data_IF_281527047514
#
_entry.id   IF_281527047514
#
_cell.length_a   1.000
_cell.length_b   1.000
_cell.length_c   1.000
_cell.angle_alpha   90.00
_cell.angle_beta   90.00
_cell.angle_gamma   90.00
#
_symmetry.space_group_name_H-M   'P 1'
#
loop_
_entity.id
_entity.type
_entity.pdbx_description
1 polymer ?
#
# COMPACT_ATOMS: atom_id res chain seq x y z
N UNK A 1 -3.96 -4.50 -23.21
CA UNK A 1 -3.98 -6.02 -22.59
C UNK A 1 -4.63 -6.31 -23.62
N UNK A 2 -5.14 -7.40 -24.72
CA UNK A 2 -6.24 -8.06 -25.08
C UNK A 2 -6.91 -8.82 -24.41
N UNK A 3 -8.37 -8.89 -25.32
CA UNK A 3 -9.70 -9.14 -24.33
C UNK A 3 -9.46 -10.58 -23.76
N UNK A 4 -8.85 -11.76 -24.41
CA UNK A 4 -8.11 -13.13 -24.23
C UNK A 4 -7.22 -12.70 -23.22
N UNK A 5 -6.47 -12.01 -23.44
CA UNK A 5 -5.02 -12.19 -22.07
C UNK A 5 -5.46 -11.56 -20.65
N UNK A 6 -6.68 -10.26 -21.18
CA UNK A 6 -7.69 -9.92 -19.70
C UNK A 6 -8.28 -10.90 -18.97
N UNK A 7 -9.17 -11.75 -19.69
CA UNK A 7 -10.18 -12.95 -19.34
C UNK A 7 -9.03 -13.79 -18.59
N UNK A 8 -7.96 -14.10 -19.13
CA UNK A 8 -7.05 -15.34 -18.58
C UNK A 8 -6.20 -14.46 -17.09
N UNK A 9 -6.17 -13.64 -17.41
CA UNK A 9 -5.28 -12.82 -16.03
C UNK A 9 -6.34 -12.80 -14.34
N UNK A 10 -7.53 -12.56 -15.56
CA UNK A 10 -8.53 -12.41 -14.41
C UNK A 10 -9.02 -13.45 -13.85
N UNK A 11 -9.13 -14.87 -14.87
CA UNK A 11 -9.62 -16.08 -13.66
C UNK A 11 -8.12 -16.84 -13.23
N UNK A 12 -6.80 -16.09 -13.41
CA UNK A 12 -6.36 -16.97 -12.89
C UNK A 12 -5.82 -16.21 -11.19
N UNK A 13 -5.91 -14.83 -11.47
CA UNK A 13 -6.01 -14.04 -9.96
C UNK A 13 -7.44 -14.30 -9.03
N UNK A 14 -8.49 -14.46 -9.80
CA UNK A 14 -9.73 -14.80 -8.92
C UNK A 14 -10.09 -16.26 -8.62
N UNK A 15 -9.18 -17.38 -9.25
CA UNK A 15 -9.34 -18.53 -8.72
C UNK A 15 -8.28 -19.35 -7.49
N UNK A 16 -7.07 -18.38 -7.90
CA UNK A 16 -6.26 -18.43 -7.08
C UNK A 16 -6.97 -19.25 -5.79
N UNK A 17 -5.26 -20.47 -5.40
CA UNK A 17 -5.69 -20.49 -4.12
C UNK A 17 -5.48 -19.81 -2.82
N UNK A 18 -6.39 -18.94 -2.51
CA UNK A 18 -5.78 -18.04 -1.49
C UNK A 18 -5.37 -18.59 -0.14
N UNK A 19 -5.83 -19.56 0.06
CA UNK A 19 -5.10 -20.46 1.19
C UNK A 19 -3.69 -20.82 1.47
N UNK A 20 -3.43 -20.66 0.32
CA UNK A 20 -1.79 -20.40 -0.05
C UNK A 20 -0.99 -19.24 0.75
N UNK A 21 -1.53 -18.33 0.98
CA UNK A 21 -0.86 -17.04 1.98
C UNK A 21 -0.64 -17.42 2.90
N UNK A 22 -1.73 -18.40 3.82
CA UNK A 22 -1.30 -19.31 5.43
C UNK A 22 -0.24 -19.89 5.16
N UNK A 23 0.66 -19.75 6.39
CA UNK A 23 1.01 -19.24 6.84
C UNK A 23 1.87 -18.10 7.27
N UNK A 24 1.88 -17.59 6.05
CA UNK A 24 2.67 -16.34 5.95
C UNK A 24 2.29 -14.96 6.35
N UNK A 25 0.57 -14.53 5.59
CA UNK A 25 0.08 -13.60 6.21
C UNK A 25 -0.18 -13.90 7.42
N UNK A 26 -0.69 -14.68 7.88
CA UNK A 26 -1.14 -14.64 9.74
C UNK A 26 0.43 -13.72 10.79
N UNK A 27 1.88 -14.58 9.90
CA UNK A 27 2.50 -14.04 10.79
C UNK A 27 2.88 -12.47 10.41
N UNK A 28 2.89 -12.01 9.04
CA UNK A 28 2.90 -10.88 8.99
C UNK A 28 2.24 -9.83 9.42
N UNK A 29 0.40 -10.27 9.66
CA UNK A 29 -0.68 -9.33 10.38
C UNK A 29 0.15 -9.89 11.82
N UNK A 30 0.84 -10.56 12.61
CA UNK A 30 1.44 -10.91 13.93
C UNK A 30 2.31 -9.73 13.99
N UNK A 31 3.24 -9.70 13.16
CA UNK A 31 4.58 -8.81 13.12
C UNK A 31 4.35 -7.23 12.98
N UNK A 32 3.09 -6.96 12.20
CA UNK A 32 2.25 -5.85 12.26
C UNK A 32 1.83 -5.35 13.09
N UNK A 33 1.06 -6.27 14.17
CA UNK A 33 0.56 -6.18 15.75
C UNK A 33 1.14 -6.09 16.70
N UNK A 34 2.42 -6.36 16.53
CA UNK A 34 3.51 -5.70 17.63
C UNK A 34 4.34 -4.66 17.40
N UNK A 35 4.32 -4.27 15.54
CA UNK A 35 5.26 -3.14 15.76
C UNK A 35 5.20 -1.97 16.36
N UNK A 36 5.86 -0.81 16.40
CA UNK A 36 6.16 0.07 16.71
C UNK A 36 6.08 1.44 15.66
N UNK A 37 7.50 0.91 15.19
CA UNK A 37 8.10 1.77 14.04
C UNK A 37 8.16 1.41 12.64
N UNK A 38 7.71 1.77 11.73
CA UNK A 38 7.73 1.94 10.55
C UNK A 38 8.88 2.68 9.66
N UNK A 39 9.88 2.34 9.51
CA UNK A 39 10.66 3.32 8.18
C UNK A 39 10.58 2.61 7.17
N UNK A 40 10.13 3.19 5.77
CA UNK A 40 10.35 2.65 4.47
C UNK A 40 10.71 3.44 3.71
N UNK A 41 12.15 2.90 2.75
CA UNK A 41 13.07 3.21 1.69
C UNK A 41 12.97 3.16 0.70
N UNK A 42 13.18 4.18 -0.48
CA UNK A 42 13.38 3.77 -1.80
C UNK A 42 13.91 4.91 -2.43
N UNK A 43 13.27 4.65 -3.95
CA UNK A 43 13.74 5.93 -4.68
C UNK A 43 12.79 6.92 -4.41
N UNK A 44 13.22 8.15 -4.15
CA UNK A 44 12.31 9.39 -3.69
C UNK A 44 11.78 9.33 -2.58
N UNK A 45 12.22 8.37 -1.49
CA UNK A 45 11.17 8.16 -0.39
C UNK A 45 12.35 7.56 1.08
N UNK A 46 11.50 8.24 1.86
CA UNK A 46 12.32 8.03 3.46
C UNK A 46 11.29 8.87 4.34
N UNK A 47 9.94 7.28 4.54
CA UNK A 47 9.11 7.49 5.56
C UNK A 47 8.97 7.09 5.90
N UNK A 48 8.37 7.59 7.58
CA UNK A 48 8.43 7.39 8.87
C UNK A 48 7.30 7.29 9.55
N UNK A 49 6.96 6.26 10.50
CA UNK A 49 5.73 6.37 11.78
C UNK A 49 5.78 5.17 12.19
N UNK A 50 4.44 5.38 13.08
CA UNK A 50 3.95 4.44 14.09
C UNK A 50 2.72 3.76 13.81
N UNK A 51 2.58 2.68 13.93
CA UNK A 51 1.44 1.76 13.97
C UNK A 51 1.23 1.11 15.44
N UNK A 52 1.84 1.85 16.33
CA UNK A 52 1.46 1.25 17.51
C UNK A 52 -0.06 1.28 17.99
N UNK A 53 -0.32 -0.16 18.54
CA UNK A 53 -1.94 -0.45 19.16
C UNK A 53 -2.87 0.01 18.29
N UNK A 54 -2.65 0.55 16.95
CA UNK A 54 -3.97 0.38 15.95
C UNK A 54 -4.42 -1.11 15.62
N UNK A 55 -3.36 -2.12 15.50
CA UNK A 55 -3.72 -3.53 15.17
C UNK A 55 -3.44 -3.92 14.01
N UNK A 56 -3.64 -4.75 13.08
CA UNK A 56 -3.83 -4.93 11.38
C UNK A 56 -4.68 -6.42 11.64
N UNK A 57 -5.17 -6.08 9.91
CA UNK A 57 -5.88 -6.60 9.45
C UNK A 57 -5.51 -7.61 8.22
N UNK A 58 -5.63 -8.75 8.63
CA UNK A 58 -5.02 -9.64 7.02
C UNK A 58 -6.18 -10.45 5.89
N UNK A 59 -6.18 -9.95 4.77
CA UNK A 59 -7.26 -9.88 3.77
C UNK A 59 -6.37 -11.04 2.80
N UNK A 60 -7.11 -12.16 2.88
CA UNK A 60 -6.65 -13.52 2.27
C UNK A 60 -7.49 -14.18 1.25
N UNK A 61 -8.39 -13.43 0.77
CA UNK A 61 -9.74 -13.87 -0.12
C UNK A 61 -11.48 -13.83 0.98
N UNK A 62 -11.14 -13.17 1.65
CA UNK A 62 -12.28 -13.03 2.63
C UNK A 62 -12.64 -11.53 2.68
N UNK A 63 -12.43 -10.33 1.83
CA UNK A 63 -12.47 -9.19 1.72
C UNK A 63 -12.69 -8.76 0.37
N UNK A 64 -11.88 -8.79 -0.76
CA UNK A 64 -12.04 -8.85 -2.10
C UNK A 64 -11.76 -9.85 -2.51
N UNK A 65 -11.67 -9.77 -3.54
CA UNK A 65 -11.38 -10.75 -4.72
C UNK A 65 -11.10 -9.75 -6.28
N UNK A 66 -9.67 -9.53 -6.77
CA UNK A 66 -8.81 -10.19 -5.94
C UNK A 66 -8.27 -9.70 -4.30
N UNK A 67 -7.47 -10.04 -3.66
CA UNK A 67 -7.14 -10.08 -2.07
C UNK A 67 -5.85 -10.79 -1.90
N UNK A 68 -5.06 -10.52 -0.78
CA UNK A 68 -3.59 -10.95 -1.03
C UNK A 68 -2.64 -9.35 -0.08
N UNK A 69 -3.46 -9.07 0.90
CA UNK A 69 -2.42 -7.92 1.94
C UNK A 69 -2.36 -8.23 2.93
N UNK A 70 -1.36 -7.31 4.13
CA UNK A 70 -2.26 -6.61 5.40
C UNK A 70 -1.98 -5.53 5.90
N UNK A 71 -2.98 -5.17 6.22
CA UNK A 71 -3.41 -3.63 6.39
C UNK A 71 -3.23 -3.46 8.14
N UNK A 72 -2.92 -2.14 8.09
CA UNK A 72 -2.83 -0.91 9.69
C UNK A 72 -3.36 0.49 9.51
N UNK A 73 -2.94 1.22 10.03
CA UNK A 73 -3.02 2.52 10.26
C UNK A 73 -1.84 3.48 10.63
N UNK A 74 -1.56 3.76 10.31
CA UNK A 74 -0.28 4.88 11.19
C UNK A 74 -1.06 5.92 12.18
N UNK A 75 -0.19 6.11 13.12
CA UNK A 75 -1.22 6.44 14.52
C UNK A 75 -1.10 7.95 13.71
N UNK A 76 -2.08 9.11 13.77
CA UNK A 76 -2.53 10.13 12.97
C UNK A 76 -1.48 11.26 12.63
N UNK A 77 -0.69 11.70 13.56
CA UNK A 77 0.11 12.30 14.11
C UNK A 77 1.80 12.04 13.95
N UNK A 78 1.89 10.96 13.93
CA UNK A 78 3.59 10.20 13.34
C UNK A 78 3.95 10.12 12.21
N UNK A 79 3.32 10.69 10.83
CA UNK A 79 3.85 10.39 9.92
C UNK A 79 5.03 11.36 9.77
N UNK A 80 6.34 11.46 9.39
CA UNK A 80 7.35 12.31 8.72
C UNK A 80 7.78 11.91 7.60
N UNK A 81 8.56 12.62 6.69
CA UNK A 81 9.10 12.44 5.02
C UNK A 81 8.66 12.57 4.51
N UNK A 82 8.79 11.88 3.39
CA UNK A 82 8.22 12.12 1.85
C UNK A 82 8.30 10.78 0.85
N UNK A 83 7.33 10.49 0.01
CA UNK A 83 6.67 9.17 -0.80
C UNK A 83 6.59 10.09 -2.22
N UNK A 84 7.47 9.17 -3.09
CA UNK A 84 7.08 9.45 -4.16
C UNK A 84 6.38 7.83 -4.56
N UNK A 85 5.16 7.96 -5.35
CA UNK A 85 4.63 6.77 -5.96
C UNK A 85 5.05 6.35 -7.06
N UNK A 86 4.83 5.75 -7.53
CA UNK A 86 5.50 4.95 -9.23
C UNK A 86 4.30 3.94 -9.77
N UNK A 87 3.08 3.80 -9.33
CA UNK A 87 2.12 3.39 -9.75
C UNK A 87 0.92 4.59 -10.15
N UNK A 88 0.23 5.01 -11.44
CA UNK A 88 -0.54 5.11 -12.10
C UNK A 88 -1.61 5.35 -11.40
N UNK A 89 -2.41 6.35 -11.32
CA UNK A 89 -4.01 6.05 -10.36
C UNK A 89 -4.96 7.22 -10.90
N UNK A 90 -6.21 6.36 -10.74
CA UNK A 90 -7.27 7.42 -11.03
C UNK A 90 -7.86 7.53 -9.95
N UNK A 91 -8.68 8.59 -10.08
CA UNK A 91 -9.22 8.93 -8.61
C UNK A 91 -10.76 10.00 -9.50
N UNK A 92 -11.51 9.40 -8.83
CA UNK A 92 -13.12 10.41 -9.19
C UNK A 92 -13.23 10.66 -10.45
N UNK A 93 -12.24 9.89 -11.34
CA UNK A 93 -12.09 10.33 -13.00
C UNK A 93 -11.44 10.89 -13.28
N UNK A 94 -10.05 11.23 -12.82
CA UNK A 94 -8.75 11.70 -13.50
C UNK A 94 -7.88 11.01 -13.08
N UNK A 95 -6.91 11.33 -13.81
CA UNK A 95 -6.02 10.39 -13.91
C UNK A 95 -4.81 10.83 -13.60
N UNK A 96 -3.87 10.18 -12.32
CA UNK A 96 -2.84 11.09 -11.86
C UNK A 96 -1.63 10.11 -11.70
N UNK A 97 -0.32 10.75 -12.20
CA UNK A 97 1.20 9.67 -12.13
C UNK A 97 2.18 10.88 -11.37
N UNK A 98 3.14 10.27 -10.50
CA UNK A 98 4.50 11.02 -9.99
C UNK A 98 3.72 11.45 -9.34
N UNK A 99 2.90 10.85 -8.28
CA UNK A 99 2.23 11.69 -6.79
C UNK A 99 3.30 11.82 -6.13
N UNK A 100 3.78 13.01 -5.27
CA UNK A 100 4.70 13.03 -4.44
C UNK A 100 4.42 13.83 -3.27
N UNK A 101 4.09 13.24 -1.73
CA UNK A 101 3.81 13.78 -0.78
C UNK A 101 4.70 14.09 0.05
N UNK A 102 4.88 14.90 0.95
CA UNK A 102 5.75 15.35 1.79
C UNK A 102 5.10 15.38 3.22
N UNK A 103 5.46 15.17 4.32
CA UNK A 103 4.61 14.52 5.77
C UNK A 103 5.35 15.62 6.99
N UNK A 104 4.41 16.51 7.61
CA UNK A 104 5.02 17.20 8.69
C UNK A 104 4.06 16.47 9.95
N UNK A 105 4.20 15.92 11.34
CA UNK A 105 3.53 15.68 11.87
C UNK A 105 2.12 15.31 11.91
N UNK A 106 2.76 14.09 11.02
CA UNK A 106 1.23 13.20 10.05
C UNK A 106 0.11 13.65 9.14
N UNK A 107 0.70 15.24 8.97
CA UNK A 107 -0.37 15.74 8.19
C UNK A 107 0.38 15.96 6.49
N UNK A 108 -0.21 16.29 5.22
CA UNK A 108 0.64 16.15 4.38
C UNK A 108 0.72 17.51 3.96
N UNK A 109 1.75 18.09 3.64
CA UNK A 109 2.01 20.05 3.90
C UNK A 109 2.48 20.18 2.53
N UNK A 110 2.97 18.98 1.41
CA UNK A 110 3.31 19.34 0.07
C UNK A 110 2.62 18.20 -0.82
N UNK A 111 2.25 18.03 -1.69
CA UNK A 111 1.66 17.28 -2.77
C UNK A 111 1.57 17.55 -4.11
N UNK A 112 2.75 17.04 -4.63
CA UNK A 112 2.76 17.21 -6.00
C UNK A 112 2.69 16.29 -6.93
N UNK A 113 2.29 16.46 -8.29
CA UNK A 113 2.04 15.37 -9.34
C UNK A 113 2.56 15.91 -10.27
N UNK A 114 2.63 15.11 -11.84
CA UNK A 114 3.33 15.16 -12.97
C UNK A 114 3.52 16.23 -13.81
N UNK A 115 2.55 17.51 -13.82
CA UNK A 115 1.83 18.41 -14.16
C UNK A 115 1.15 18.77 -13.17
N UNK A 116 1.30 20.60 -13.58
CA UNK A 116 0.38 21.67 -12.88
C UNK A 116 -1.28 21.47 -12.82
N UNK A 117 -1.74 20.94 -13.88
CA UNK A 117 -3.15 20.88 -13.81
C UNK A 117 -3.53 19.93 -12.85
N UNK A 118 -2.29 18.56 -12.92
CA UNK A 118 -2.65 17.48 -12.04
C UNK A 118 -2.29 17.81 -10.28
N UNK A 119 -1.56 18.28 -10.29
CA UNK A 119 -1.18 19.34 -9.06
C UNK A 119 -2.06 19.82 -8.30
N UNK A 120 -3.06 20.89 -9.37
CA UNK A 120 -4.04 21.36 -8.62
C UNK A 120 -5.14 20.65 -7.97
N UNK A 121 -5.57 19.37 -8.89
CA UNK A 121 -6.89 18.39 -8.63
C UNK A 121 -6.15 17.74 -7.47
N UNK A 122 -5.23 17.02 -7.55
CA UNK A 122 -4.52 16.33 -6.47
C UNK A 122 -5.02 17.17 -5.14
N UNK A 123 -4.57 18.65 -4.83
CA UNK A 123 -4.54 19.43 -3.80
C UNK A 123 -6.07 19.45 -3.38
N UNK A 124 -6.62 19.97 -4.55
CA UNK A 124 -8.39 19.93 -4.04
C UNK A 124 -9.45 19.19 -3.45
N UNK A 125 -8.62 17.50 -3.98
CA UNK A 125 -9.15 16.32 -3.38
C UNK A 125 -8.42 16.59 -1.94
N UNK A 126 -7.07 16.66 -1.53
CA UNK A 126 -6.72 16.72 -0.46
C UNK A 126 -7.30 17.45 0.56
N UNK A 127 -7.78 18.59 -0.02
CA UNK A 127 -8.36 20.20 0.70
C UNK A 127 -9.82 19.84 0.63
N UNK A 128 -10.47 18.92 0.46
CA UNK A 128 -11.89 18.78 0.31
C UNK A 128 -12.22 18.39 2.00
N UNK A 129 -11.83 17.93 2.99
CA UNK A 129 -12.24 17.80 4.21
C UNK A 129 -11.19 18.01 5.17
N UNK A 130 -11.31 17.90 6.34
CA UNK A 130 -10.29 18.38 7.75
C UNK A 130 -9.31 16.75 7.91
N UNK A 131 -9.95 15.58 7.01
CA UNK A 131 -9.28 14.45 7.82
C UNK A 131 -8.31 13.68 5.72
N UNK A 132 -8.60 14.69 4.94
CA UNK A 132 -8.38 14.16 3.84
C UNK A 132 -6.49 14.32 3.52
N UNK A 133 -5.92 15.04 4.30
CA UNK A 133 -4.57 14.96 4.57
C UNK A 133 -3.91 14.52 5.49
N UNK A 134 -4.68 13.63 6.19
CA UNK A 134 -3.78 12.74 7.11
C UNK A 134 -3.91 10.85 6.79
N UNK A 135 -3.45 9.97 6.77
CA UNK A 135 -3.41 9.11 6.18
C UNK A 135 -4.52 8.14 7.23
N UNK A 136 -5.09 6.97 6.35
CA UNK A 136 -6.25 6.06 6.96
C UNK A 136 -5.95 5.32 7.03
N UNK A 137 -4.70 4.77 5.86
CA UNK A 137 -4.50 3.23 5.83
C UNK A 137 -2.76 3.11 5.58
N UNK A 138 -2.09 1.70 5.82
CA UNK A 138 -1.25 1.41 5.43
C UNK A 138 -0.67 -0.25 5.58
N UNK A 139 -0.90 -0.75 4.32
CA UNK A 139 -0.88 -1.97 3.16
C UNK A 139 0.14 -2.60 2.58
N UNK A 140 0.56 -4.10 3.14
CA UNK A 140 1.75 -4.78 2.24
C UNK A 140 0.96 -5.50 1.23
N UNK A 141 1.34 -5.53 -0.14
CA UNK A 141 0.63 -6.25 -1.08
C UNK A 141 1.18 -7.20 -1.79
N UNK A 142 0.84 -8.42 -1.98
CA UNK A 142 1.75 -9.45 -2.10
C UNK A 142 0.53 -10.39 -2.90
N UNK A 143 -0.21 -10.27 -3.73
CA UNK A 143 -0.77 -10.97 -4.80
C UNK A 143 0.05 -11.46 -6.27
N UNK A 144 0.68 -12.70 -5.81
CA UNK A 144 1.59 -12.93 -6.86
C UNK A 144 1.19 -12.59 -8.28
N UNK A 145 0.30 -12.69 -8.70
CA UNK A 145 -0.54 -12.60 -9.90
C UNK A 145 -0.55 -11.18 -10.38
N UNK A 146 -0.74 -10.16 -9.38
CA UNK A 146 -1.02 -8.57 -10.09
C UNK A 146 0.03 -8.25 -9.69
N UNK A 147 0.66 -8.11 -10.74
CA UNK A 147 2.23 -7.23 -10.92
C UNK A 147 2.98 -6.18 -11.69
N UNK A 148 1.78 -5.62 -11.96
CA UNK A 148 1.39 -4.20 -12.65
C UNK A 148 0.74 -3.01 -12.68
N UNK A 149 0.36 -2.28 -12.70
CA UNK A 149 -0.61 -0.94 -12.25
C UNK A 149 -1.38 -1.45 -13.70
N UNK A 150 -2.69 -1.44 -13.19
CA UNK A 150 -3.91 -1.65 -14.15
C UNK A 150 -4.83 -0.29 -13.68
N UNK A 151 -4.57 0.74 -12.64
CA UNK A 151 -5.51 2.11 -13.20
C UNK A 151 -6.86 1.56 -12.49
N UNK A 152 -6.62 -0.01 -11.70
CA UNK A 152 -7.63 -0.30 -10.84
C UNK A 152 -7.16 -0.66 -9.52
N UNK A 153 -8.04 0.41 -8.68
CA UNK A 153 -7.56 0.71 -7.13
C UNK A 153 -7.80 -0.99 -6.93
N UNK A 154 -8.81 -1.51 -6.64
CA UNK A 154 -9.22 -3.22 -6.31
C UNK A 154 -8.08 -3.87 -6.55
N UNK A 155 -7.12 -3.99 -8.17
CA UNK A 155 -5.76 -4.89 -8.55
C UNK A 155 -4.91 -4.14 -7.94
N UNK A 156 -4.65 -3.20 -7.87
CA UNK A 156 -3.10 -1.96 -7.75
C UNK A 156 -2.89 -1.81 -6.52
N UNK A 157 -3.71 -2.18 -5.40
CA UNK A 157 -3.53 -2.34 -4.04
C UNK A 157 -2.90 -3.55 -3.34
N UNK A 158 -3.31 -4.51 -4.82
CA UNK A 158 -2.76 -6.34 -4.36
C UNK A 158 -1.33 -6.65 -4.97
N UNK A 159 -0.88 -5.42 -5.60
CA UNK A 159 0.43 -5.73 -6.45
C UNK A 159 1.46 -6.66 -5.19
N UNK A 160 1.94 -7.56 -6.29
CA UNK A 160 3.10 -8.44 -5.46
C UNK A 160 4.29 -7.56 -5.15
N UNK A 161 4.89 -7.37 -3.90
CA UNK A 161 6.15 -6.21 -3.77
C UNK A 161 6.05 -4.99 -3.64
N UNK A 162 4.42 -4.55 -3.41
CA UNK A 162 3.86 -2.98 -3.61
C UNK A 162 3.83 -2.66 -2.27
N UNK A 163 3.36 -1.75 -1.62
CA UNK A 163 2.63 -1.22 -0.49
C UNK A 163 1.56 0.09 -0.95
N UNK A 164 0.30 0.24 -0.50
CA UNK A 164 0.09 1.45 -0.49
C UNK A 164 -0.06 2.24 0.52
N UNK A 165 -0.32 3.44 0.95
CA UNK A 165 -0.02 4.57 1.76
C UNK A 165 -1.30 5.80 1.25
N UNK A 166 -3.11 5.84 2.04
CA UNK A 166 -4.25 5.98 1.85
C UNK A 166 -4.37 6.88 2.41
N UNK A 167 -4.34 8.49 1.73
CA UNK A 167 -4.78 9.14 2.24
C UNK A 167 -5.96 9.58 2.36
N UNK A 168 -6.77 9.95 4.08
CA UNK A 168 -8.19 9.68 4.18
C UNK A 168 -8.64 8.87 5.03
N UNK A 169 -9.88 8.66 4.47
CA UNK A 169 -10.49 7.61 5.85
C UNK A 169 -10.17 6.39 6.19
N UNK A 170 -10.10 6.12 7.62
CA UNK A 170 -9.76 4.61 8.53
C UNK A 170 -10.67 3.87 8.15
N UNK A 171 -10.20 2.94 8.15
CA UNK A 171 -11.34 1.45 8.67
C UNK A 171 -11.69 1.39 10.33
N UNK A 172 -12.72 1.13 10.55
CA UNK A 172 -13.32 0.50 11.86
C UNK A 172 -11.99 0.03 12.55
N UNK A 173 -11.79 -1.25 11.86
CA UNK A 173 -10.83 -2.54 12.23
C UNK A 173 -9.70 -2.40 12.93
N UNK A 174 -8.93 -1.34 11.84
CA UNK A 174 -7.52 -0.36 12.18
C UNK A 174 -7.41 1.01 12.22
N UNK A 175 -7.95 1.25 13.56
CA UNK A 175 -8.57 2.85 13.22
C UNK A 175 -7.75 3.78 14.37
N UNK A 176 -7.08 4.93 13.51
CA UNK A 176 -6.18 5.82 14.16
C UNK A 176 -7.41 7.59 14.25
N UNK A 177 -8.40 7.09 14.22
CA UNK A 177 -9.71 7.94 14.27
C UNK A 177 -9.98 9.13 13.65
N UNK A 178 -9.24 8.90 12.48
CA UNK A 178 -9.30 9.74 11.33
C UNK A 178 -10.78 9.59 10.23
N UNK A 179 -11.38 10.16 10.31
CA UNK A 179 -12.46 10.77 9.29
C UNK A 179 -12.27 11.70 8.58
N UNK A 180 -12.81 11.12 7.18
CA UNK A 180 -13.20 11.90 5.71
C UNK A 180 -13.40 11.50 4.46
N UNK A 181 -14.03 12.17 3.76
CA UNK A 181 -14.64 11.32 2.62
C UNK A 181 -13.57 11.03 1.41
N UNK A 182 -12.81 11.39 1.54
CA UNK A 182 -11.20 10.59 0.58
C UNK A 182 -10.95 9.42 1.66
N UNK A 183 -10.73 8.55 0.54
CA UNK A 183 -9.66 6.61 0.88
C UNK A 183 -9.50 6.56 -0.47
N UNK A 184 -8.22 6.91 -0.66
CA UNK A 184 -7.45 6.83 -1.91
C UNK A 184 -6.03 5.99 -1.81
N UNK A 185 -6.12 4.47 -2.02
CA UNK A 185 -5.21 3.94 -2.02
C UNK A 185 -4.03 4.31 -3.13
N UNK A 186 -2.64 4.67 -2.71
CA UNK A 186 -2.01 4.97 -3.62
C UNK A 186 -0.57 4.39 -3.44
N UNK A 187 -0.32 3.77 -4.71
CA UNK A 187 0.92 2.32 -4.21
C UNK A 187 2.27 2.97 -4.84
N UNK A 188 3.15 2.17 -4.13
CA UNK A 188 4.19 2.25 -4.70
C UNK A 188 4.64 0.93 -4.58
N UNK A 189 5.08 0.34 -5.66
CA UNK A 189 5.91 -0.79 -6.42
C UNK A 189 7.76 -0.63 -5.63
N UNK A 190 7.89 -1.42 -4.69
CA UNK A 190 9.26 -1.79 -4.51
C UNK A 190 10.43 -2.88 -5.27
N UNK A 191 9.58 -3.59 -6.32
CA UNK A 191 10.27 -4.46 -7.03
C UNK A 191 11.76 -3.70 -7.80
N UNK A 192 12.84 -4.30 -7.87
CA UNK A 192 13.91 -3.70 -8.50
C UNK A 192 13.88 -3.00 -10.02
N UNK A 193 12.83 -3.48 -10.74
CA UNK A 193 12.24 -3.08 -11.83
C UNK A 193 11.75 -1.74 -11.50
N UNK A 194 10.99 -1.59 -10.92
CA UNK A 194 10.27 0.29 -9.74
C UNK A 194 11.83 0.66 -9.44
N UNK A 195 12.54 0.49 -8.99
CA UNK A 195 13.66 1.41 -8.30
C UNK A 195 14.01 0.48 -7.20
N UNK A 196 13.09 -0.34 -6.58
CA UNK A 196 13.39 -1.17 -5.19
C UNK A 196 12.95 -0.58 -4.27
N UNK A 197 13.53 -0.82 -2.99
CA UNK A 197 13.00 -0.23 -1.41
C UNK A 197 13.21 -1.31 -0.60
N UNK A 198 13.15 -0.84 0.60
CA UNK A 198 13.53 -1.33 1.78
C UNK A 198 12.35 -0.94 2.91
N UNK A 199 11.47 -2.23 3.92
CA UNK A 199 10.70 -1.09 4.97
C UNK A 199 11.16 -2.79 5.72
N UNK A 200 11.06 -1.50 7.33
CA UNK A 200 11.24 -1.79 8.33
C UNK A 200 10.41 -1.94 9.50
N UNK A 201 10.74 -2.96 10.56
CA UNK A 201 9.48 -2.64 11.40
C UNK A 201 10.46 -2.62 12.70
N UNK A 202 10.57 -2.04 13.57
CA UNK A 202 11.23 -1.53 14.57
C UNK A 202 12.40 -1.78 14.44
N UNK A 203 13.33 -1.14 13.03
CA UNK A 203 14.51 -1.76 12.49
C UNK A 203 14.97 -2.65 12.36
N UNK A 204 14.10 -3.63 12.33
CA UNK A 204 14.57 -5.10 11.43
C UNK A 204 13.62 -4.60 10.21
N UNK A 205 14.90 -5.54 9.23
CA UNK A 205 14.27 -5.43 7.92
C UNK A 205 13.94 -6.51 7.35
N UNK A 206 12.31 -6.41 6.64
CA UNK A 206 11.11 -6.89 6.39
C UNK A 206 11.10 -7.53 5.26
N UNK A 207 11.34 -6.40 4.24
CA UNK A 207 10.83 -6.64 2.98
C UNK A 207 12.13 -5.67 2.48
N UNK A 208 12.95 -6.51 1.23
CA UNK A 208 13.73 -5.39 0.56
C UNK A 208 13.95 -5.85 -0.93
N UNK A 209 13.56 -4.84 -1.96
CA UNK A 209 13.30 -4.78 -3.61
C UNK A 209 11.95 -5.58 -3.82
N UNK A 210 11.12 -5.45 -3.08
CA UNK A 210 9.36 -6.10 -3.36
C UNK A 210 9.69 -7.96 -2.82
N UNK A 211 10.00 -8.32 -2.13
CA UNK A 211 10.46 -9.82 -1.24
C UNK A 211 10.79 -9.25 0.02
N UNK A 212 10.03 -10.52 0.62
CA UNK A 212 10.36 -10.36 2.50
C UNK A 212 11.30 -11.13 2.60
N UNK A 213 12.35 -10.86 3.43
CA UNK A 213 13.47 -11.09 3.94
C UNK A 213 13.80 -12.34 5.18
N UNK A 214 12.76 -12.16 5.74
CA UNK A 214 12.43 -12.92 7.18
C UNK A 214 12.20 -14.01 6.87
N UNK A 215 12.29 -15.31 7.71
CA UNK A 215 12.12 -16.79 7.21
C UNK A 215 10.56 -16.90 7.52
N UNK A 216 9.96 -16.65 8.31
CA UNK A 216 8.50 -17.01 8.56
C UNK A 216 7.52 -16.02 7.21
N UNK A 217 8.05 -14.57 7.05
CA UNK A 217 7.52 -14.26 5.96
C UNK A 217 7.86 -14.47 4.01
N UNK A 218 8.89 -15.46 4.23
CA UNK A 218 9.23 -15.82 2.99
C UNK A 218 8.04 -16.70 2.11
N UNK A 219 7.30 -17.37 2.69
CA UNK A 219 6.12 -17.88 2.09
C UNK A 219 5.38 -17.15 1.23
N UNK A 220 5.19 -15.83 1.60
CA UNK A 220 4.75 -14.78 0.64
C UNK A 220 4.86 -14.24 -0.49
N UNK A 221 6.58 -14.68 -0.67
CA UNK A 221 7.34 -14.33 -2.19
C UNK A 221 6.52 -14.94 -3.16
N UNK A 222 6.48 -14.34 -4.33
CA UNK A 222 5.80 -15.03 -5.67
C UNK A 222 6.18 -16.17 -5.93
N UNK A 223 7.62 -16.50 -5.96
CA UNK A 223 8.37 -17.47 -6.12
C UNK A 223 7.83 -19.01 -5.41
N UNK A 224 7.40 -18.91 -4.11
CA UNK A 224 6.92 -19.58 -3.19
C UNK A 224 5.69 -20.17 -3.43
N UNK A 225 4.84 -18.61 -3.62
CA UNK A 225 2.97 -18.46 -3.81
C UNK A 225 3.12 -19.21 -5.03
N UNK A 226 3.82 -19.50 -6.03
CA UNK A 226 3.11 -19.53 -7.73
C UNK A 226 3.83 -21.24 -7.83
N UNK A 227 3.86 -22.09 -6.75
CA UNK A 227 4.45 -23.47 -6.20
C UNK A 227 3.17 -24.29 -6.13
#
# INVERSE_FOLDING_TARGET
>A
MSTEAFENFFFDVCTFDYSKFNPGMQNLQTRMQNADKIHIKGDDTDLRFSIKDIGAVACGGTHNIPDGEVFSCPIKDSVHGHIQFNAPTIYRGTDFDGIRLEFKDGKIVDAIANSDASTEALNEILDSDGGARYIGEFAIGFNPYVVQPMRDILFDEKIGGSFHFTPGQCYDDASNGNDSQVHWDMVKIQRPDYGGGEIYFDDELIRKDGEFVVNDLIPLNPDQLLK
#
